data_IF_764468730592
#
_entry.id   IF_764468730592
#
_cell.length_a   1.000
_cell.length_b   1.000
_cell.length_c   1.000
_cell.angle_alpha   90.00
_cell.angle_beta   90.00
_cell.angle_gamma   90.00
#
_symmetry.space_group_name_H-M   'P 1'
#
loop_
_entity.id
_entity.type
_entity.pdbx_description
1 polymer ?
#
# COMPACT_ATOMS: atom_id res chain seq x y z
N UNK A 1 33.55 -4.11 6.28
CA UNK A 1 32.98 -3.75 4.74
C UNK A 1 32.61 -2.40 5.54
N UNK A 2 32.78 -1.51 4.68
CA UNK A 2 32.47 -0.25 5.10
C UNK A 2 31.26 -0.14 5.23
N UNK A 3 30.80 0.21 6.48
CA UNK A 3 29.27 1.05 6.72
C UNK A 3 28.81 1.78 5.69
N UNK A 4 28.00 1.57 4.46
CA UNK A 4 27.29 2.55 4.08
C UNK A 4 26.57 3.36 4.63
N UNK A 5 26.48 4.54 4.91
CA UNK A 5 25.11 5.36 5.58
C UNK A 5 23.73 5.39 4.87
N UNK A 6 23.01 5.30 5.37
CA UNK A 6 21.29 5.19 4.52
C UNK A 6 21.47 7.01 3.66
N UNK A 7 21.29 6.34 2.36
CA UNK A 7 20.77 7.62 1.83
C UNK A 7 19.06 8.35 1.51
N UNK A 8 18.82 9.29 1.85
CA UNK A 8 17.33 9.44 1.76
C UNK A 8 17.41 10.72 0.42
N UNK A 9 16.13 10.66 -0.32
CA UNK A 9 15.89 11.67 -1.32
C UNK A 9 14.91 11.74 -1.42
N UNK A 10 13.90 12.63 -2.36
CA UNK A 10 12.78 12.99 -2.44
C UNK A 10 12.45 11.91 -3.72
N UNK A 11 11.05 11.49 -3.71
CA UNK A 11 10.78 10.80 -5.12
C UNK A 11 10.66 11.94 -5.95
N UNK A 12 11.54 11.33 -7.33
CA UNK A 12 11.33 12.71 -8.67
C UNK A 12 9.91 12.36 -8.84
N UNK A 13 9.37 13.61 -9.19
CA UNK A 13 8.40 13.43 -9.99
C UNK A 13 7.97 14.64 -10.83
N UNK A 14 7.43 14.66 -12.01
CA UNK A 14 7.20 15.36 -12.85
C UNK A 14 7.31 17.14 -12.69
N UNK A 15 8.06 18.04 -13.25
CA UNK A 15 8.28 19.70 -12.74
C UNK A 15 7.08 20.41 -12.81
N UNK A 16 5.62 19.63 -13.38
CA UNK A 16 3.87 20.02 -13.46
C UNK A 16 3.41 19.39 -11.75
N UNK A 17 4.10 18.84 -11.02
CA UNK A 17 3.58 17.84 -10.25
C UNK A 17 3.14 18.87 -8.95
N UNK A 18 2.47 18.93 -8.68
CA UNK A 18 2.01 19.32 -7.12
C UNK A 18 2.62 18.98 -5.98
N UNK A 19 2.72 16.84 -6.25
CA UNK A 19 3.27 16.05 -5.45
C UNK A 19 4.43 16.67 -4.43
N UNK A 20 4.67 16.67 -3.16
CA UNK A 20 5.36 17.18 -2.14
C UNK A 20 5.57 15.84 -1.40
N UNK A 21 5.37 14.73 -1.08
CA UNK A 21 5.42 13.85 -0.44
C UNK A 21 6.63 12.63 -1.09
N UNK A 22 7.02 11.40 -0.54
CA UNK A 22 7.47 10.48 -0.73
C UNK A 22 9.14 10.50 -0.82
N UNK A 23 9.45 9.41 -0.59
CA UNK A 23 11.87 9.70 -0.75
C UNK A 23 11.71 8.17 -0.79
N UNK A 24 12.85 7.43 -1.17
CA UNK A 24 13.30 6.73 -1.61
C UNK A 24 14.89 6.64 -0.63
N UNK A 25 14.94 5.53 0.16
CA UNK A 25 16.34 5.04 1.04
C UNK A 25 16.92 3.91 0.23
N UNK A 26 18.40 4.50 0.14
CA UNK A 26 19.51 3.46 -0.45
C UNK A 26 20.26 3.01 0.71
N UNK A 27 20.90 1.96 0.68
CA UNK A 27 21.71 1.32 1.46
C UNK A 27 20.77 0.70 2.37
N UNK A 28 19.66 0.75 2.95
CA UNK A 28 19.16 -0.30 3.96
C UNK A 28 19.44 -1.52 3.66
N UNK A 29 20.11 -2.36 4.60
CA UNK A 29 19.81 -3.71 5.22
C UNK A 29 19.00 -3.90 6.04
N UNK A 30 17.99 -4.65 5.14
CA UNK A 30 16.48 -5.46 6.22
C UNK A 30 16.87 -6.16 7.01
N UNK A 31 17.89 -6.97 6.56
CA UNK A 31 17.84 -8.36 7.20
C UNK A 31 18.93 -8.05 8.58
N UNK A 32 19.46 -7.17 8.61
CA UNK A 32 20.54 -6.85 9.93
C UNK A 32 20.32 -5.52 10.23
N UNK A 33 18.96 -4.66 10.14
CA UNK A 33 18.58 -3.47 10.71
C UNK A 33 18.91 -3.20 12.18
N UNK A 34 19.77 -1.79 12.28
CA UNK A 34 20.26 -1.49 13.37
C UNK A 34 19.12 -0.70 13.90
N UNK A 35 19.02 -0.38 15.31
CA UNK A 35 18.01 0.84 15.82
C UNK A 35 18.71 2.08 15.37
N UNK A 36 19.50 2.49 14.90
CA UNK A 36 19.79 3.62 14.35
C UNK A 36 19.31 4.09 13.12
N UNK A 37 19.21 2.84 12.05
CA UNK A 37 18.57 2.65 10.96
C UNK A 37 17.53 2.97 10.95
N UNK A 38 16.55 2.18 12.08
CA UNK A 38 15.85 2.01 12.17
C UNK A 38 14.58 3.43 12.35
N UNK A 39 14.99 4.04 13.63
CA UNK A 39 15.20 5.73 13.17
C UNK A 39 15.19 6.29 12.49
N UNK A 40 16.27 6.43 11.60
CA UNK A 40 16.60 6.85 10.64
C UNK A 40 15.12 6.70 9.65
N UNK A 41 14.69 5.73 9.39
CA UNK A 41 13.53 4.99 8.53
C UNK A 41 12.23 5.80 9.20
N UNK A 42 11.75 5.05 9.97
CA UNK A 42 10.91 5.61 11.04
C UNK A 42 11.00 7.02 10.96
N UNK A 43 11.54 8.25 11.11
CA UNK A 43 11.55 9.65 10.91
C UNK A 43 11.37 10.08 9.07
N UNK A 44 12.19 9.71 8.45
CA UNK A 44 11.70 9.72 6.74
C UNK A 44 10.68 9.40 6.98
N UNK A 45 9.71 8.20 7.04
CA UNK A 45 8.33 7.60 6.76
C UNK A 45 7.06 8.78 7.38
N UNK A 46 7.74 9.13 8.37
CA UNK A 46 6.47 10.20 9.09
C UNK A 46 6.93 11.56 8.95
N UNK A 47 8.04 11.69 8.09
CA UNK A 47 7.57 13.38 7.46
C UNK A 47 7.38 13.08 6.14
N UNK A 48 7.65 11.95 5.10
CA UNK A 48 7.83 11.69 3.69
C UNK A 48 6.49 10.95 3.37
N UNK A 49 6.11 10.93 4.49
CA UNK A 49 4.33 9.61 4.34
C UNK A 49 4.80 8.22 3.55
N UNK A 50 5.21 8.35 2.55
CA UNK A 50 5.98 6.92 1.51
C UNK A 50 7.38 6.75 1.79
N UNK A 51 7.04 5.49 2.00
CA UNK A 51 8.77 5.11 1.58
C UNK A 51 9.07 4.04 0.46
N UNK A 52 10.53 4.19 -0.61
CA UNK A 52 10.50 3.44 -1.16
C UNK A 52 12.13 2.83 -0.77
N UNK A 53 12.12 1.86 -0.49
CA UNK A 53 13.74 1.15 0.34
C UNK A 53 14.43 0.15 -1.31
N UNK A 54 15.68 0.70 -1.71
CA UNK A 54 15.85 0.31 -3.22
C UNK A 54 16.45 -0.84 -2.58
N UNK A 55 16.41 -1.77 -3.86
CA UNK A 55 17.56 -2.43 -3.83
C UNK A 55 17.55 -4.18 -2.45
N UNK A 56 16.14 -4.06 -2.24
CA UNK A 56 15.81 -5.32 -1.12
C UNK A 56 15.25 -6.25 -2.22
N UNK A 57 16.15 -6.67 -3.43
CA UNK A 57 15.64 -8.18 -3.74
C UNK A 57 16.09 -9.43 -3.14
N UNK A 58 15.11 -10.32 -2.73
CA UNK A 58 15.70 -11.63 -2.10
C UNK A 58 15.89 -11.25 -0.69
N UNK A 59 15.18 -9.94 -0.09
CA UNK A 59 14.65 -10.17 1.83
C UNK A 59 13.86 -11.00 1.93
N UNK A 60 13.92 -11.55 3.00
CA UNK A 60 13.13 -12.32 3.81
C UNK A 60 11.79 -12.13 3.81
N UNK A 61 10.94 -12.99 4.25
CA UNK A 61 9.35 -12.51 4.87
C UNK A 61 9.44 -11.84 6.64
N UNK A 62 10.49 -12.25 7.07
CA UNK A 62 10.96 -12.43 8.56
C UNK A 62 11.25 -10.69 8.34
N UNK A 63 12.03 -10.75 7.61
CA UNK A 63 13.13 -9.21 7.83
C UNK A 63 12.02 -8.16 7.73
N UNK A 64 11.32 -8.32 7.07
CA UNK A 64 9.89 -7.38 6.10
C UNK A 64 9.01 -6.88 7.20
N UNK A 65 8.34 -8.30 8.12
CA UNK A 65 7.62 -8.22 9.06
C UNK A 65 8.33 -7.69 10.18
N UNK A 66 10.14 -8.01 10.70
CA UNK A 66 10.39 -7.34 11.78
C UNK A 66 10.42 -5.94 11.35
N UNK A 67 10.98 -5.06 10.38
CA UNK A 67 10.91 -3.70 9.73
C UNK A 67 9.55 -3.41 10.66
N UNK A 68 8.55 -3.96 9.76
CA UNK A 68 6.90 -3.70 10.37
C UNK A 68 6.96 -3.28 11.77
N UNK A 69 7.38 -4.77 12.05
CA UNK A 69 6.71 -4.77 14.07
C UNK A 69 7.49 -3.60 14.23
N UNK A 70 8.59 -2.94 13.79
CA UNK A 70 8.85 -2.26 15.28
C UNK A 70 8.11 -0.75 14.91
N UNK A 71 7.24 -0.76 13.83
CA UNK A 71 6.75 0.60 14.13
C UNK A 71 5.53 -0.04 15.44
N UNK A 72 4.93 -0.96 15.32
CA UNK A 72 4.09 -1.53 15.94
C UNK A 72 4.44 -2.87 16.78
N UNK A 73 5.18 -2.19 18.01
CA UNK A 73 5.18 -3.72 18.97
C UNK A 73 4.19 -4.59 19.12
N UNK A 74 3.14 -4.46 19.15
CA UNK A 74 1.84 -4.76 19.56
C UNK A 74 0.93 -5.81 18.20
N UNK A 75 1.44 -5.35 16.99
CA UNK A 75 1.01 -6.07 16.21
C UNK A 75 1.54 -7.58 15.87
N UNK A 76 0.46 -7.92 16.02
CA UNK A 76 1.07 -9.89 16.00
C UNK A 76 0.48 -10.42 14.78
N UNK A 77 -0.46 -9.89 14.43
CA UNK A 77 -1.29 -10.72 13.57
C UNK A 77 -1.56 -9.69 11.68
N UNK A 78 -1.68 -9.94 10.62
CA UNK A 78 -1.95 -9.68 10.01
C UNK A 78 -3.65 -9.19 10.10
N UNK A 79 -4.10 -7.50 9.94
CA UNK A 79 -4.62 -6.75 9.67
C UNK A 79 -5.51 -6.65 11.15
N UNK A 80 -6.32 -7.42 11.19
CA UNK A 80 -7.26 -7.44 12.83
C UNK A 80 -7.35 -8.58 13.42
N UNK A 81 -6.64 -9.77 12.75
CA UNK A 81 -6.25 -10.84 13.22
C UNK A 81 -7.93 -11.88 12.68
N UNK A 82 -8.25 -12.56 13.53
CA UNK A 82 -9.17 -13.46 13.63
C UNK A 82 -10.63 -12.67 14.09
N UNK A 83 -10.54 -11.38 14.17
CA UNK A 83 -11.73 -10.85 14.36
C UNK A 83 -13.19 -10.63 12.80
N UNK A 84 -12.66 -10.98 12.09
CA UNK A 84 -13.17 -10.90 11.12
C UNK A 84 -12.88 -12.53 10.36
N UNK A 85 -14.03 -13.06 10.03
CA UNK A 85 -14.40 -14.41 9.42
C UNK A 85 -13.17 -14.05 7.92
N UNK A 86 -12.05 -14.58 7.85
CA UNK A 86 -11.04 -14.47 6.75
C UNK A 86 -11.94 -14.71 5.48
N UNK A 87 -12.76 -15.81 5.44
CA UNK A 87 -13.63 -15.98 4.32
C UNK A 87 -14.13 -15.08 3.81
N UNK A 88 -15.12 -13.92 4.36
CA UNK A 88 -15.99 -13.05 4.25
C UNK A 88 -15.21 -11.86 3.84
N UNK A 89 -13.98 -11.83 3.64
CA UNK A 89 -12.75 -10.27 3.48
C UNK A 89 -13.00 -9.94 2.10
N UNK A 90 -13.13 -9.04 1.52
CA UNK A 90 -13.16 -8.68 0.06
C UNK A 90 -11.55 -9.20 -0.59
N UNK A 91 -10.56 -9.14 0.56
CA UNK A 91 -9.46 -9.57 0.18
C UNK A 91 -9.38 -10.96 -0.03
N UNK A 92 -9.81 -11.88 0.81
CA UNK A 92 -9.53 -13.29 0.82
C UNK A 92 -9.33 -13.97 -0.67
N UNK A 93 -10.10 -13.97 -1.78
CA UNK A 93 -9.54 -14.30 -2.86
C UNK A 93 -8.00 -14.29 -3.61
N UNK A 94 -7.20 -13.18 -2.92
CA UNK A 94 -6.11 -12.21 -3.42
C UNK A 94 -5.02 -12.76 -2.85
N UNK A 95 -4.81 -12.99 -1.74
CA UNK A 95 -3.87 -13.07 -0.50
C UNK A 95 -3.94 -14.74 -0.37
N UNK A 96 -2.32 -14.85 -0.29
CA UNK A 96 -1.75 -16.41 0.07
C UNK A 96 -1.10 -16.03 1.35
N UNK A 97 -1.33 -16.81 2.39
CA UNK A 97 -0.41 -16.55 3.56
C UNK A 97 0.67 -17.45 3.79
N UNK A 98 1.90 -17.00 3.94
CA UNK A 98 3.11 -17.53 3.60
C UNK A 98 3.24 -18.37 5.30
N UNK A 99 3.29 -19.51 5.09
CA UNK A 99 3.75 -20.46 6.03
C UNK A 99 4.17 -19.97 7.45
N UNK A 100 5.53 -20.02 6.32
CA UNK A 100 6.54 -19.42 7.66
C UNK A 100 6.61 -18.34 8.33
N UNK A 101 6.18 -17.50 8.09
CA UNK A 101 5.86 -16.04 8.50
C UNK A 101 4.28 -15.52 8.17
N UNK A 102 3.82 -15.89 9.28
CA UNK A 102 1.94 -15.96 8.92
C UNK A 102 1.46 -14.25 8.56
N UNK A 103 2.00 -13.89 9.14
CA UNK A 103 1.82 -12.01 9.22
C UNK A 103 2.15 -11.70 7.91
N UNK A 104 2.86 -12.11 6.78
CA UNK A 104 3.28 -11.85 5.76
C UNK A 104 2.27 -12.51 4.32
N UNK A 105 1.62 -11.76 3.92
CA UNK A 105 0.82 -11.98 2.56
C UNK A 105 1.54 -12.00 1.14
N UNK A 106 0.79 -13.01 0.23
CA UNK A 106 1.54 -12.86 -1.22
C UNK A 106 0.29 -12.25 -1.81
N UNK A 107 0.44 -11.27 -3.05
CA UNK A 107 -0.10 -10.94 -3.62
C UNK A 107 -0.09 -10.92 -5.05
N UNK A 108 -0.49 -10.95 -6.22
CA UNK A 108 0.18 -11.23 -7.81
C UNK A 108 -1.28 -11.53 -8.50
N UNK A 109 -0.35 -12.07 -9.71
CA UNK A 109 -1.03 -12.81 -10.82
C UNK A 109 -1.12 -13.81 -11.12
N UNK A 110 -1.33 -15.15 -11.66
CA UNK A 110 -1.14 -16.15 -12.25
C UNK A 110 -0.29 -17.20 -11.32
N UNK A 111 0.20 -18.38 -12.44
CA UNK A 111 0.60 -19.55 -11.37
C UNK A 111 1.66 -19.71 -10.98
N UNK A 112 2.45 -20.54 -10.23
CA UNK A 112 3.26 -20.23 -8.96
C UNK A 112 3.23 -22.13 -9.02
N UNK A 113 4.36 -22.48 -9.40
CA UNK A 113 5.19 -23.74 -8.85
C UNK A 113 5.34 -23.87 -7.04
N UNK A 114 6.03 -22.99 -6.68
CA UNK A 114 6.44 -22.70 -5.67
C UNK A 114 6.52 -21.17 -5.17
N UNK A 115 6.89 -20.92 -4.38
CA UNK A 115 7.14 -19.63 -3.55
C UNK A 115 6.85 -19.45 -1.98
N UNK A 116 7.96 -19.40 -0.93
CA UNK A 116 7.91 -19.63 0.12
C UNK A 116 7.33 -20.03 0.99
N UNK A 117 7.40 -21.50 0.92
CA UNK A 117 6.86 -22.40 1.17
C UNK A 117 5.53 -23.12 0.99
N UNK A 118 4.63 -22.22 -0.49
CA UNK A 118 3.43 -22.33 -0.52
C UNK A 118 3.77 -23.19 -1.93
N UNK A 119 2.94 -24.02 -2.23
CA UNK A 119 3.27 -25.34 -3.86
C UNK A 119 1.92 -25.19 -4.59
N UNK A 120 1.91 -25.08 -5.93
CA UNK A 120 0.94 -25.13 -7.11
C UNK A 120 0.25 -24.18 -6.41
N UNK A 121 -0.29 -23.11 -6.66
CA UNK A 121 -1.33 -22.16 -6.18
C UNK A 121 -0.87 -20.77 -7.52
N UNK A 122 -2.19 -20.78 -7.66
CA UNK A 122 -2.41 -19.39 -8.53
C UNK A 122 -2.72 -18.09 -7.63
N UNK A 123 -2.33 -16.83 -7.89
CA UNK A 123 -2.39 -15.80 -7.42
C UNK A 123 -3.49 -15.21 -8.44
N UNK A 124 -4.25 -14.15 -7.86
CA UNK A 124 -5.46 -13.31 -8.41
C UNK A 124 -5.39 -11.91 -8.42
N UNK A 125 -4.66 -10.98 -8.96
CA UNK A 125 -5.22 -9.95 -9.34
C UNK A 125 -5.97 -9.15 -9.18
N UNK A 126 -6.56 -8.08 -8.34
CA UNK A 126 -7.96 -7.42 -8.62
C UNK A 126 -8.26 -6.75 -9.76
N UNK A 127 -9.22 -6.38 -10.21
CA UNK A 127 -9.60 -6.20 -11.61
C UNK A 127 -10.68 -4.89 -11.28
N UNK A 128 -10.51 -3.77 -12.05
CA UNK A 128 -11.26 -2.36 -11.94
C UNK A 128 -13.26 -2.94 -12.03
N UNK A 129 -12.89 -3.61 -13.31
CA UNK A 129 -14.78 -4.31 -13.97
C UNK A 129 -15.36 -4.55 -12.79
N UNK A 130 -14.81 -5.06 -11.64
CA UNK A 130 -15.47 -5.62 -10.42
C UNK A 130 -15.79 -4.89 -9.14
N UNK A 131 -15.63 -3.37 -9.53
CA UNK A 131 -15.19 -2.71 -8.14
C UNK A 131 -16.12 -0.82 -8.78
N UNK A 132 -16.25 -0.54 -9.75
CA UNK A 132 -17.07 -0.02 -10.96
C UNK A 132 -18.28 0.05 -10.92
N UNK A 133 -19.04 0.82 -11.13
CA UNK A 133 -20.61 0.76 -11.58
C UNK A 133 -20.33 0.32 -12.98
N UNK A 134 -19.50 1.11 -14.34
CA UNK A 134 -19.74 0.92 -15.60
C UNK A 134 -18.26 0.78 -15.72
N UNK A 135 -18.12 -0.93 -16.59
CA UNK A 135 -17.03 -1.14 -16.54
C UNK A 135 -15.83 -0.66 -17.48
N UNK A 136 -14.80 -0.38 -18.14
CA UNK A 136 -14.30 -0.59 -19.59
C UNK A 136 -15.35 -1.52 -20.68
N UNK A 137 -15.09 -1.34 -21.31
CA UNK A 137 -15.85 -1.98 -22.55
C UNK A 137 -14.79 -3.23 -23.17
N UNK A 138 -15.24 -4.64 -23.61
CA UNK A 138 -13.95 -5.36 -23.64
C UNK A 138 -13.57 -5.29 -24.35
N UNK A 139 -13.32 -4.41 -25.54
CA UNK A 139 -12.43 -4.06 -26.62
C UNK A 139 -11.63 -2.88 -26.12
N UNK A 140 -11.63 -2.69 -24.79
CA UNK A 140 -11.01 -1.55 -24.66
C UNK A 140 -9.78 -2.27 -23.98
N UNK A 141 -10.46 -2.90 -22.71
CA UNK A 141 -9.87 -3.53 -21.48
C UNK A 141 -8.04 -3.95 -21.63
N UNK A 142 -7.67 -4.49 -22.58
CA UNK A 142 -6.20 -4.48 -22.80
C UNK A 142 -5.64 -3.33 -22.59
N UNK A 143 -5.75 -2.41 -23.68
CA UNK A 143 -4.96 -1.11 -23.05
C UNK A 143 -5.48 -0.11 -21.92
N UNK A 144 -6.79 -0.17 -21.74
CA UNK A 144 -7.44 0.68 -20.82
C UNK A 144 -7.11 0.63 -19.56
N UNK A 145 -7.61 1.35 -18.67
CA UNK A 145 -7.61 0.24 -16.95
C UNK A 145 -7.87 1.96 -16.14
N UNK A 146 -8.77 1.38 -14.96
CA UNK A 146 -8.99 2.57 -13.59
C UNK A 146 -8.66 2.39 -12.41
N UNK A 147 -8.20 3.11 -11.44
CA UNK A 147 -7.93 2.68 -9.77
C UNK A 147 -8.60 1.71 -9.66
N UNK A 148 -8.14 0.42 -9.10
CA UNK A 148 -9.15 -0.06 -8.66
C UNK A 148 -10.35 0.17 -7.53
N UNK A 149 -9.96 0.32 -6.83
CA UNK A 149 -10.08 1.26 -5.57
C UNK A 149 -9.38 2.22 -4.32
N UNK A 150 -9.73 3.37 -4.13
CA UNK A 150 -8.97 4.28 -2.88
C UNK A 150 -9.42 3.73 -1.90
N UNK A 151 -8.11 3.27 -0.43
CA UNK A 151 -8.16 2.91 0.95
C UNK A 151 -7.59 3.15 1.58
N UNK A 152 -8.38 2.84 2.62
CA UNK A 152 -6.82 3.02 3.80
C UNK A 152 -6.79 1.78 4.55
N UNK A 153 -6.13 1.12 4.56
CA UNK A 153 -5.84 -0.64 4.87
C UNK A 153 -6.42 -0.32 6.10
N UNK A 154 -7.46 -1.49 6.24
CA UNK A 154 -7.96 -2.04 7.65
C UNK A 154 -8.64 -1.01 8.45
N UNK A 155 -9.36 0.42 7.84
CA UNK A 155 -10.06 1.21 8.22
C UNK A 155 -10.96 0.75 8.12
N UNK A 156 -11.66 0.08 9.56
CA UNK A 156 -12.95 -0.77 9.52
C UNK A 156 -13.68 0.16 10.89
N UNK A 157 -14.46 -0.12 11.07
CA UNK A 157 -15.64 0.61 12.48
C UNK A 157 -15.16 -0.06 13.62
N UNK A 158 -14.80 0.46 14.63
CA UNK A 158 -14.54 0.44 15.84
C UNK A 158 -13.01 -0.15 16.45
N UNK A 159 -12.09 0.16 14.87
CA UNK A 159 -11.21 -0.60 15.13
C UNK A 159 -9.70 0.46 14.43
N UNK A 160 -8.33 0.61 15.02
CA UNK A 160 -7.99 1.46 15.19
C UNK A 160 -6.81 0.77 13.84
N UNK A 161 -6.80 1.47 12.95
CA UNK A 161 -6.15 1.45 11.22
C UNK A 161 -5.07 0.89 12.06
N UNK A 162 -4.12 0.14 11.01
CA UNK A 162 -2.49 -0.03 11.05
C UNK A 162 -1.64 1.32 11.17
N UNK A 163 -0.76 0.96 11.95
CA UNK A 163 0.22 2.42 11.84
C UNK A 163 1.13 2.63 10.32
N UNK A 164 1.37 1.49 9.66
CA UNK A 164 2.00 1.52 8.02
C UNK A 164 1.54 0.01 8.18
N UNK A 165 1.91 0.17 6.73
CA UNK A 165 2.31 -1.48 5.48
C UNK A 165 3.07 -1.79 5.07
N UNK A 166 3.91 -2.38 5.11
CA UNK A 166 5.08 -2.48 4.29
C UNK A 166 4.92 -3.51 2.90
N UNK A 167 5.56 -3.40 1.75
CA UNK A 167 4.64 -3.87 0.79
C UNK A 167 6.33 -3.98 -0.01
N UNK A 168 6.70 -5.64 -0.50
CA UNK A 168 7.59 -6.10 -1.00
C UNK A 168 7.89 -6.63 -2.20
N UNK A 169 7.89 -5.67 -3.46
CA UNK A 169 8.39 -5.71 -4.64
C UNK A 169 8.96 -7.18 -5.13
N UNK A 170 8.77 -8.55 -5.05
CA UNK A 170 9.57 -9.72 -5.77
C UNK A 170 9.70 -10.67 -7.19
N UNK A 171 8.37 -9.93 -7.78
CA UNK A 171 8.11 -9.85 -9.21
C UNK A 171 7.22 -8.61 -10.13
N UNK A 172 8.50 -7.76 -10.96
CA UNK A 172 7.70 -6.88 -11.02
C UNK A 172 7.33 -7.07 -13.21
N UNK A 173 6.09 -7.19 -13.24
CA UNK A 173 5.26 -7.34 -14.39
C UNK A 173 6.90 -6.64 -15.24
N UNK A 174 6.61 -6.95 -16.69
CA UNK A 174 8.00 -5.91 -17.55
C UNK A 174 6.80 -6.08 -19.15
N UNK A 175 7.30 -5.28 -19.81
CA UNK A 175 6.76 -5.27 -20.95
C UNK A 175 5.90 -4.19 -21.25
N UNK A 176 4.35 -4.46 -21.65
CA UNK A 176 3.17 -3.81 -22.18
C UNK A 176 3.14 -2.44 -20.94
N UNK A 177 2.47 -1.28 -21.07
CA UNK A 177 1.54 -0.09 -20.77
C UNK A 177 0.44 -0.15 -20.78
N UNK A 178 -0.43 0.11 -19.48
CA UNK A 178 -1.37 0.49 -20.11
C UNK A 178 -1.87 2.53 -19.41
N UNK A 179 -2.91 2.23 -20.27
CA UNK A 179 -3.54 3.74 -20.21
C UNK A 179 -4.67 3.88 -18.80
N UNK A 180 -3.95 4.20 -18.08
CA UNK A 180 -5.33 4.77 -16.85
C UNK A 180 -6.12 6.21 -17.24
N UNK A 181 -7.05 5.63 -17.51
CA UNK A 181 -8.07 6.77 -17.80
C UNK A 181 -9.47 7.05 -16.51
N UNK A 182 -9.45 8.86 -15.95
CA UNK A 182 -10.73 8.69 -14.74
C UNK A 182 -11.75 8.99 -15.13
N UNK A 183 -12.18 8.95 -16.31
CA UNK A 183 -13.46 9.11 -17.24
C UNK A 183 -14.62 9.48 -16.03
N UNK A 184 -14.29 10.46 -15.37
CA UNK A 184 -15.22 11.29 -14.57
C UNK A 184 -15.47 12.61 -15.34
N UNK A 185 -15.42 12.72 -16.86
CA UNK A 185 -15.61 13.82 -17.76
C UNK A 185 -14.17 14.91 -17.91
N UNK A 186 -13.03 14.85 -17.26
CA UNK A 186 -12.05 15.69 -17.23
C UNK A 186 -11.28 15.46 -18.44
N UNK A 187 -11.28 14.04 -18.67
CA UNK A 187 -10.78 13.64 -20.07
C UNK A 187 -9.08 13.44 -19.34
N UNK A 188 -8.92 13.27 -18.34
CA UNK A 188 -7.63 12.97 -17.71
C UNK A 188 -7.47 11.57 -17.99
N UNK A 189 -6.11 11.31 -18.35
CA UNK A 189 -5.31 10.00 -18.35
C UNK A 189 -3.72 10.05 -18.29
N UNK A 190 -3.50 8.74 -17.49
CA UNK A 190 -2.01 8.78 -17.30
C UNK A 190 -1.37 7.02 -18.04
N UNK A 191 -0.35 7.53 -18.09
CA UNK A 191 -0.08 6.23 -19.21
C UNK A 191 1.17 5.53 -17.89
N UNK A 192 0.89 4.31 -17.64
CA UNK A 192 1.20 3.29 -16.50
C UNK A 192 1.58 2.28 -16.69
N UNK A 193 2.69 1.57 -15.87
CA UNK A 193 2.85 0.01 -16.13
C UNK A 193 1.86 -1.16 -15.22
N UNK A 194 1.96 -2.10 -15.76
CA UNK A 194 1.51 -2.97 -15.00
C UNK A 194 1.63 -3.58 -13.55
N UNK A 195 0.32 -2.92 -12.77
CA UNK A 195 0.71 -3.69 -11.11
C UNK A 195 1.10 -2.35 -10.96
N UNK A 196 0.99 -0.98 -11.23
CA UNK A 196 1.33 0.24 -10.51
C UNK A 196 0.36 0.06 -9.19
N UNK A 197 0.78 0.62 -8.51
CA UNK A 197 0.32 1.11 -6.69
C UNK A 197 0.61 3.01 -7.02
N UNK A 198 -0.46 3.45 -6.40
CA UNK A 198 -0.40 4.58 -6.49
C UNK A 198 -0.66 4.96 -5.17
N UNK A 199 -0.33 6.38 -4.47
CA UNK A 199 -0.81 6.94 -3.01
C UNK A 199 -1.10 8.21 -2.96
N UNK A 200 -2.16 8.77 -2.59
CA UNK A 200 -2.54 10.45 -2.11
C UNK A 200 -2.24 10.61 -0.66
N UNK A 201 -2.27 11.65 -0.47
CA UNK A 201 -1.80 12.50 0.75
C UNK A 201 -3.36 12.80 1.16
N UNK A 202 -3.58 12.18 2.37
CA UNK A 202 -4.77 12.39 3.07
C UNK A 202 -4.37 13.65 4.24
N UNK A 203 -3.44 14.21 4.51
CA UNK A 203 -3.03 15.52 4.94
C UNK A 203 -3.54 16.85 3.86
N UNK A 204 -3.01 16.44 2.60
CA UNK A 204 -3.12 17.68 1.84
C UNK A 204 -4.37 17.69 0.98
N UNK A 205 -5.45 16.46 1.00
CA UNK A 205 -6.51 16.85 0.83
C UNK A 205 -7.14 17.32 1.91
N UNK A 206 -6.81 16.81 3.10
CA UNK A 206 -7.46 17.96 4.16
C UNK A 206 -7.01 18.94 4.19
N UNK A 207 -6.28 19.49 3.97
CA UNK A 207 -5.37 21.10 4.15
C UNK A 207 -6.41 21.93 2.70
N UNK A 208 -6.57 21.48 1.57
CA UNK A 208 -7.07 22.04 0.63
C UNK A 208 -8.62 22.26 0.48
N UNK A 209 -9.57 21.44 1.64
CA UNK A 209 -10.64 21.82 2.35
C UNK A 209 -10.80 23.38 2.34
N UNK A 210 -12.10 23.93 2.28
CA UNK A 210 -12.58 25.17 2.39
C UNK A 210 -12.73 24.93 4.10
N UNK A 211 -12.47 26.54 4.73
CA UNK A 211 -12.50 26.01 6.45
C UNK A 211 -14.19 25.80 6.75
N UNK A 212 -15.29 26.18 5.91
CA UNK A 212 -16.53 25.60 6.38
C UNK A 212 -16.17 23.81 5.89
N UNK A 213 -15.88 23.30 5.13
CA UNK A 213 -15.64 22.54 5.43
C UNK A 213 -14.81 21.19 6.32
N UNK A 214 -13.77 22.11 6.62
CA UNK A 214 -12.89 21.36 7.53
C UNK A 214 -13.75 21.54 9.10
N UNK A 215 -14.34 22.57 9.22
CA UNK A 215 -15.81 22.67 10.23
C UNK A 215 -16.88 21.73 10.41
N UNK A 216 -17.04 21.19 9.23
CA UNK A 216 -18.22 20.42 9.34
C UNK A 216 -17.61 18.77 9.35
N UNK A 217 -16.68 18.49 8.66
CA UNK A 217 -15.85 17.34 9.25
C UNK A 217 -15.52 17.12 10.59
N UNK A 218 -14.98 17.91 10.81
CA UNK A 218 -14.72 17.78 12.45
C UNK A 218 -15.55 17.39 13.68
N UNK A 219 -16.87 18.30 13.29
CA UNK A 219 -18.58 18.24 13.54
C UNK A 219 -18.69 16.31 13.94
N UNK A 220 -18.42 15.67 12.69
CA UNK A 220 -18.62 14.73 12.09
C UNK A 220 -18.47 13.76 13.03
N UNK A 221 -16.58 13.62 13.19
CA UNK A 221 -16.53 12.81 14.26
C UNK A 221 -16.32 13.17 15.86
N UNK A 222 -16.97 14.49 15.80
CA UNK A 222 -17.23 14.33 17.40
C UNK A 222 -19.04 13.83 17.95
N UNK A 223 -19.62 13.62 17.05
CA UNK A 223 -20.85 13.08 16.95
C UNK A 223 -20.92 11.67 17.01
N UNK A 224 -19.73 10.98 16.35
CA UNK A 224 -19.23 9.70 16.16
C UNK A 224 -18.78 9.12 17.55
N UNK A 225 -18.36 10.09 18.21
CA UNK A 225 -17.05 9.70 19.51
C UNK A 225 -18.66 9.79 20.62
N UNK A 226 -19.50 10.73 20.36
CA UNK A 226 -20.66 10.68 21.34
C UNK A 226 -21.60 9.55 21.74
N UNK A 227 -21.60 8.98 20.19
CA UNK A 227 -22.52 7.90 20.39
C UNK A 227 -21.95 6.58 20.61
N UNK A 228 -20.74 6.42 20.89
CA UNK A 228 -19.96 5.10 20.47
C UNK A 228 -20.21 5.19 22.27
N UNK A 229 -19.98 6.36 22.82
CA UNK A 229 -20.13 5.93 24.46
C UNK A 229 -21.39 5.56 24.96
N UNK A 230 -22.23 5.26 24.60
CA UNK A 230 -23.42 4.97 25.03
C UNK A 230 -23.79 3.60 24.95
#
# INVERSE_FOLDING_TARGET
MAVKNLQIQPLSVPSTSAVDFGAQIDNVDLENLSDADFETIRNALYTSHVLVLKNQAGVSPNAQYELTKRFDPAAESYGHGKILDAKRSVLHPDLKTIPTQTQVQVIGNGFYDEYEGLKDFTLKHPHHKVFHKDAIPEEDDLEYTRFYRWHIDAALYALNPPKVTSLMAVKVPAGRRQTLRYDDGSGEELDVPLGTTAFVSGQNMYNLLSEEDKKFIRALSRLFISLMER
#
